data_IF_866618784506
#
_entry.id   IF_866618784506
#
_cell.length_a   1.000
_cell.length_b   1.000
_cell.length_c   1.000
_cell.angle_alpha   90.00
_cell.angle_beta   90.00
_cell.angle_gamma   90.00
#
_symmetry.space_group_name_H-M   'P 1'
#
loop_
_entity.id
_entity.type
_entity.pdbx_description
1 polymer ?
#
# COMPACT_ATOMS: atom_id res chain seq x y z
N UNK A 1 -24.52 0.04 2.82
CA UNK A 1 -23.45 -0.24 3.68
C UNK A 1 -23.62 -1.45 3.68
N UNK A 2 -22.69 -2.48 3.69
CA UNK A 2 -22.34 -4.24 4.03
C UNK A 2 -21.59 -4.25 5.58
N UNK A 3 -22.48 -4.44 6.36
CA UNK A 3 -21.35 -5.12 7.65
C UNK A 3 -20.10 -5.69 6.96
N UNK A 4 -19.40 -4.73 7.34
CA UNK A 4 -17.70 -5.45 7.15
C UNK A 4 -17.17 -6.87 7.28
N UNK A 5 -17.73 -7.77 6.34
CA UNK A 5 -17.97 -9.33 7.05
C UNK A 5 -16.34 -9.39 7.46
N UNK A 6 -15.90 -10.37 8.10
CA UNK A 6 -14.83 -10.81 7.92
C UNK A 6 -14.07 -11.27 6.84
N UNK A 7 -12.47 -10.84 6.43
CA UNK A 7 -12.16 -11.61 5.25
C UNK A 7 -11.88 -13.11 4.85
N UNK A 8 -12.13 -13.47 3.46
CA UNK A 8 -12.22 -15.00 3.18
C UNK A 8 -10.49 -15.11 3.14
N UNK A 9 -10.30 -16.18 4.07
CA UNK A 9 -8.83 -16.22 3.95
C UNK A 9 -8.26 -17.66 3.08
N UNK A 10 -7.39 -18.00 2.50
CA UNK A 10 -7.05 -19.32 1.75
C UNK A 10 -5.39 -19.62 2.58
N UNK A 11 -5.33 -20.55 2.82
CA UNK A 11 -3.82 -20.82 3.26
C UNK A 11 -3.37 -21.65 2.74
N UNK A 12 -2.24 -21.66 1.88
CA UNK A 12 -1.80 -22.84 0.96
C UNK A 12 -0.22 -23.41 1.62
N UNK A 13 -0.61 -24.22 2.13
CA UNK A 13 0.10 -25.06 3.14
C UNK A 13 -0.01 -25.50 4.38
N UNK A 14 0.96 -25.60 5.50
CA UNK A 14 0.49 -25.55 6.62
C UNK A 14 -0.48 -24.80 7.26
N UNK A 15 -1.37 -25.09 7.94
CA UNK A 15 -2.14 -24.70 9.66
C UNK A 15 -1.27 -23.29 9.10
N UNK A 16 -1.96 -21.99 9.76
CA UNK A 16 -1.62 -20.57 9.98
C UNK A 16 -2.71 -20.47 11.74
N UNK A 17 -2.25 -20.29 12.77
CA UNK A 17 -3.35 -20.56 13.67
C UNK A 17 -3.93 -18.88 14.12
N UNK A 18 -2.59 -18.19 13.75
CA UNK A 18 -3.70 -16.82 13.30
C UNK A 18 -4.43 -16.21 12.47
N UNK A 19 -5.07 -17.19 11.78
CA UNK A 19 -6.01 -16.80 10.54
C UNK A 19 -7.28 -17.74 10.57
N UNK A 20 -7.04 -18.60 12.11
CA UNK A 20 -7.96 -19.68 11.98
C UNK A 20 -9.31 -19.03 11.88
N UNK A 21 -10.41 -19.48 11.45
CA UNK A 21 -11.96 -18.98 11.47
C UNK A 21 -12.71 -19.41 11.08
N UNK A 22 -14.23 -19.36 10.75
CA UNK A 22 -15.01 -19.60 9.89
C UNK A 22 -15.12 -19.57 8.55
N UNK A 23 -14.16 -18.35 8.22
CA UNK A 23 -13.96 -17.87 6.86
C UNK A 23 -12.65 -18.39 6.18
N UNK A 24 -11.57 -19.12 7.09
CA UNK A 24 -10.69 -19.35 6.63
C UNK A 24 -10.53 -21.00 5.82
N UNK A 25 -9.94 -21.01 4.87
CA UNK A 25 -9.70 -22.82 4.60
C UNK A 25 -8.05 -23.03 4.00
N UNK A 26 -7.35 -24.50 4.38
CA UNK A 26 -6.08 -24.67 3.96
C UNK A 26 -6.26 -25.39 2.72
N UNK A 27 -5.61 -25.57 2.06
CA UNK A 27 -5.28 -26.16 0.58
C UNK A 27 -4.03 -26.70 0.84
N UNK A 28 -3.80 -27.89 0.22
CA UNK A 28 -2.72 -28.55 0.32
C UNK A 28 -1.72 -27.59 -1.08
N UNK A 29 -0.63 -27.79 -1.24
CA UNK A 29 0.08 -26.57 -2.02
C UNK A 29 -0.03 -27.56 -3.35
N UNK A 30 -0.20 -28.98 -3.45
CA UNK A 30 -0.56 -29.36 -4.71
C UNK A 30 -1.92 -29.51 -5.53
N UNK A 31 -2.65 -29.24 -4.38
CA UNK A 31 -3.91 -28.87 -5.46
C UNK A 31 -4.36 -27.64 -5.92
N UNK A 32 -3.72 -26.80 -5.91
CA UNK A 32 -3.33 -25.20 -6.06
C UNK A 32 -3.07 -25.04 -7.26
N UNK A 33 -3.86 -25.32 -8.86
CA UNK A 33 -4.09 -25.30 -10.05
C UNK A 33 -3.35 -24.17 -10.98
N UNK A 34 -4.23 -23.05 -9.80
CA UNK A 34 -3.51 -21.59 -10.76
C UNK A 34 -4.09 -20.62 -9.22
N UNK A 35 -3.22 -19.20 -9.08
CA UNK A 35 -3.58 -18.33 -8.74
C UNK A 35 -3.67 -17.27 -8.83
N UNK A 36 -4.35 -16.80 -9.43
CA UNK A 36 -4.69 -14.98 -9.97
C UNK A 36 -5.36 -13.77 -9.02
N UNK A 37 -4.76 -12.98 -8.99
CA UNK A 37 -5.90 -11.44 -8.46
C UNK A 37 -6.14 -11.08 -9.44
N UNK A 38 -7.28 -10.43 -8.95
CA UNK A 38 -8.51 -9.98 -9.48
C UNK A 38 -8.37 -8.46 -9.08
N UNK A 39 -7.97 -7.60 -9.72
CA UNK A 39 -7.72 -5.83 -9.41
C UNK A 39 -9.15 -5.15 -9.41
N UNK A 40 -10.36 -5.91 -9.95
CA UNK A 40 -11.80 -5.15 -10.12
C UNK A 40 -12.44 -5.21 -8.66
N UNK A 41 -12.06 -6.65 -7.83
CA UNK A 41 -12.67 -6.56 -6.49
C UNK A 41 -11.48 -6.84 -5.54
N UNK A 42 -10.33 -6.86 -5.84
CA UNK A 42 -9.00 -7.14 -4.93
C UNK A 42 -8.93 -8.63 -4.15
N UNK A 43 -9.37 -9.62 -4.50
CA UNK A 43 -9.52 -10.71 -4.78
C UNK A 43 -8.44 -12.12 -5.51
N UNK A 44 -7.65 -12.78 -4.54
CA UNK A 44 -7.62 -13.74 -5.53
C UNK A 44 -8.49 -15.10 -5.77
N UNK A 45 -8.66 -15.32 -6.85
CA UNK A 45 -8.94 -16.41 -7.59
C UNK A 45 -8.09 -17.53 -7.30
N UNK A 46 -8.73 -18.67 -7.00
CA UNK A 46 -7.69 -20.02 -6.05
C UNK A 46 -8.33 -20.87 -7.09
N UNK A 47 -7.69 -21.43 -7.73
CA UNK A 47 -8.31 -22.70 -9.02
C UNK A 47 -7.70 -23.79 -8.46
N UNK A 48 -8.19 -24.91 -8.25
CA UNK A 48 -7.98 -26.08 -7.68
C UNK A 48 -9.03 -27.07 -8.51
N UNK A 49 -8.72 -28.20 -8.61
CA UNK A 49 -9.56 -29.54 -9.53
C UNK A 49 -11.07 -29.80 -8.91
N UNK A 50 -11.43 -29.21 -7.84
CA UNK A 50 -12.85 -29.00 -7.67
C UNK A 50 -13.44 -27.76 -8.03
N UNK A 51 -12.85 -26.77 -8.46
CA UNK A 51 -13.58 -25.25 -9.20
C UNK A 51 -12.36 -24.15 -8.46
N UNK A 52 -12.66 -22.82 -8.99
CA UNK A 52 -12.18 -21.59 -8.42
C UNK A 52 -13.26 -21.14 -7.70
N UNK A 53 -12.12 -20.45 -7.01
CA UNK A 53 -12.79 -19.80 -5.35
C UNK A 53 -12.38 -18.26 -5.31
N UNK A 54 -13.08 -17.11 -5.12
CA UNK A 54 -11.97 -15.73 -4.68
C UNK A 54 -11.91 -15.79 -3.44
N UNK A 55 -11.14 -15.40 -2.84
CA UNK A 55 -10.52 -14.96 -1.56
C UNK A 55 -10.03 -13.77 -1.18
N UNK A 56 -10.22 -13.08 0.05
CA UNK A 56 -9.84 -11.41 -0.10
C UNK A 56 -8.28 -11.60 0.40
N UNK A 57 -7.81 -12.55 1.48
CA UNK A 57 -6.08 -12.76 1.64
C UNK A 57 -5.72 -14.36 1.17
N UNK A 58 -4.63 -13.88 0.67
CA UNK A 58 -3.55 -15.63 0.29
C UNK A 58 -2.42 -15.60 1.76
N UNK A 59 -2.80 -16.49 1.82
CA UNK A 59 -1.36 -16.56 3.39
C UNK A 59 -0.36 -17.63 2.63
N UNK A 60 0.97 -18.03 2.61
CA UNK A 60 1.78 -18.66 2.44
C UNK A 60 2.61 -19.14 3.38
N UNK A 61 2.37 -19.82 4.52
CA UNK A 61 3.46 -20.76 5.20
C UNK A 61 4.49 -21.24 4.89
N UNK A 62 5.62 -20.85 4.55
CA UNK A 62 7.04 -21.34 3.98
C UNK A 62 6.57 -22.28 2.32
N UNK A 63 5.76 -21.85 2.00
CA UNK A 63 5.39 -22.35 0.85
C UNK A 63 5.88 -21.35 -0.51
N UNK A 64 5.96 -21.74 -1.58
CA UNK A 64 6.60 -21.02 -2.83
C UNK A 64 4.67 -21.47 -3.57
N UNK A 65 4.35 -20.34 -4.37
CA UNK A 65 3.64 -20.65 -5.50
C UNK A 65 3.37 -19.58 -6.74
N UNK A 66 3.47 -20.23 -7.87
CA UNK A 66 2.72 -19.52 -8.88
C UNK A 66 2.04 -18.62 -9.09
N UNK A 67 1.93 -17.16 -9.25
CA UNK A 67 0.59 -16.46 -9.04
C UNK A 67 1.03 -15.59 -10.74
N UNK A 68 -0.36 -15.08 -10.86
CA UNK A 68 -1.14 -14.31 -11.88
C UNK A 68 -1.24 -13.11 -11.57
N UNK A 69 -0.52 -11.71 -11.28
CA UNK A 69 -0.88 -10.25 -11.27
C UNK A 69 -0.88 -9.53 -12.12
N UNK A 70 -1.89 -8.69 -12.44
CA UNK A 70 -1.69 -7.87 -14.05
C UNK A 70 -1.43 -7.03 -13.20
N UNK A 71 -0.19 -6.43 -14.32
CA UNK A 71 0.21 -4.85 -14.17
C UNK A 71 -0.61 -3.83 -13.47
N UNK A 72 -0.25 -3.88 -12.15
CA UNK A 72 -1.60 -2.92 -11.03
C UNK A 72 -0.70 -1.43 -11.02
N UNK A 73 0.92 -1.43 -11.28
CA UNK A 73 1.63 0.03 -11.50
C UNK A 73 2.52 -0.30 -13.06
N UNK A 74 2.77 0.57 -13.40
CA UNK A 74 3.62 0.27 -14.51
C UNK A 74 4.99 0.38 -13.83
N UNK A 75 5.36 1.27 -12.50
CA UNK A 75 6.40 1.00 -12.08
C UNK A 75 6.97 -0.68 -11.51
N UNK A 76 6.22 -0.94 -10.96
CA UNK A 76 6.11 -2.19 -10.37
C UNK A 76 5.84 -3.73 -11.23
N UNK A 77 6.77 -4.14 -11.12
CA UNK A 77 6.80 -5.95 -12.40
C UNK A 77 6.42 -6.84 -10.87
N UNK A 78 5.39 -7.17 -11.23
CA UNK A 78 4.84 -8.35 -10.34
C UNK A 78 5.73 -9.63 -10.69
N UNK A 79 6.03 -10.23 -9.48
CA UNK A 79 6.77 -11.59 -10.05
C UNK A 79 5.35 -12.63 -10.21
N UNK A 80 6.03 -13.39 -11.15
CA UNK A 80 5.53 -14.67 -11.77
C UNK A 80 5.34 -15.77 -10.49
N UNK A 81 6.19 -15.87 -9.51
CA UNK A 81 6.28 -16.80 -8.55
C UNK A 81 6.68 -16.17 -7.08
N UNK A 82 6.25 -16.45 -5.88
CA UNK A 82 6.70 -15.65 -5.06
C UNK A 82 6.69 -16.86 -3.94
N UNK A 83 7.56 -17.12 -2.53
CA UNK A 83 7.49 -17.64 -1.45
C UNK A 83 8.68 -17.22 -0.51
N UNK A 84 9.40 -18.09 0.31
CA UNK A 84 9.86 -17.94 1.01
C UNK A 84 11.65 -17.28 0.37
N UNK A 85 11.77 -17.05 -0.62
CA UNK A 85 13.12 -16.92 -1.39
C UNK A 85 12.68 -15.19 -1.31
N UNK A 86 12.08 -14.94 -1.70
CA UNK A 86 11.47 -13.38 -1.83
C UNK A 86 11.17 -12.77 -0.35
N UNK A 87 11.49 -13.32 1.01
CA UNK A 87 11.29 -12.65 2.11
C UNK A 87 12.46 -11.95 2.36
N UNK A 88 13.53 -11.46 1.76
CA UNK A 88 14.48 -10.76 2.16
C UNK A 88 14.33 -9.58 1.50
N UNK A 89 13.28 -9.69 0.59
CA UNK A 89 13.08 -8.17 -0.50
C UNK A 89 11.26 -7.99 -0.16
N UNK A 90 11.23 -8.71 1.03
CA UNK A 90 9.54 -7.93 1.28
C UNK A 90 9.32 -7.38 2.48
N UNK A 91 8.71 -6.61 2.39
CA UNK A 91 8.27 -5.30 3.82
C UNK A 91 8.18 -6.54 4.98
N UNK A 92 8.63 -6.66 5.90
CA UNK A 92 8.73 -7.45 7.13
C UNK A 92 8.98 -9.11 6.97
N UNK A 93 9.43 -9.49 5.64
CA UNK A 93 9.60 -11.19 5.04
C UNK A 93 8.25 -11.20 5.01
N UNK A 94 7.06 -10.57 4.50
CA UNK A 94 5.28 -10.66 4.43
C UNK A 94 4.69 -10.03 3.10
N UNK A 95 5.07 -9.17 3.22
CA UNK A 95 4.00 -8.25 2.28
C UNK A 95 5.17 -7.83 1.01
N UNK A 96 5.19 -8.77 -0.10
CA UNK A 96 5.69 -9.38 -1.53
C UNK A 96 5.42 -7.56 -2.31
N UNK A 97 6.36 -6.89 -3.12
CA UNK A 97 6.05 -5.72 -3.32
C UNK A 97 5.51 -5.74 -4.73
N UNK A 98 4.31 -5.13 -5.36
CA UNK A 98 3.43 -5.21 -6.23
C UNK A 98 2.65 -6.65 -6.40
N UNK A 99 2.19 -7.12 -5.39
CA UNK A 99 1.67 -8.44 -4.82
C UNK A 99 0.72 -8.22 -3.84
N UNK A 100 -0.25 -7.20 -4.46
CA UNK A 100 -1.51 -7.66 -3.28
C UNK A 100 -1.89 -8.42 -2.62
N UNK A 101 -2.56 -8.13 -1.55
CA UNK A 101 -3.45 -9.47 -0.60
C UNK A 101 -2.66 -10.85 -0.33
N UNK A 102 -1.70 -10.65 -0.46
CA UNK A 102 -0.55 -12.43 -0.31
C UNK A 102 0.28 -11.96 0.20
N UNK A 103 0.56 -12.88 1.79
CA UNK A 103 1.15 -12.85 2.82
C UNK A 103 1.67 -13.75 2.81
N UNK A 104 3.28 -13.81 3.00
CA UNK A 104 4.06 -14.59 3.33
C UNK A 104 4.58 -14.95 4.59
N UNK A 105 4.69 -16.35 5.49
CA UNK A 105 4.90 -16.09 6.62
C UNK A 105 5.88 -17.64 6.83
N UNK A 106 6.81 -17.03 7.97
CA UNK A 106 7.23 -18.36 8.38
C UNK A 106 7.02 -18.78 10.13
N UNK A 107 5.78 -18.56 10.09
CA UNK A 107 5.07 -18.80 11.28
C UNK A 107 5.58 -18.49 12.93
N UNK A 108 6.63 -17.59 12.34
CA UNK A 108 7.21 -16.85 13.79
C UNK A 108 5.97 -15.70 14.71
N UNK A 109 5.99 -16.10 15.97
CA UNK A 109 5.05 -15.31 16.66
C UNK A 109 4.79 -13.62 16.47
N UNK A 110 6.37 -13.42 15.88
CA UNK A 110 6.10 -11.55 15.08
C UNK A 110 5.42 -11.59 13.84
N UNK A 111 5.72 -12.59 13.31
CA UNK A 111 4.75 -12.48 11.53
C UNK A 111 2.98 -12.77 12.34
N UNK A 112 2.85 -13.88 12.96
CA UNK A 112 1.57 -13.82 13.36
C UNK A 112 0.76 -13.04 14.22
N UNK A 113 1.24 -12.12 15.02
CA UNK A 113 1.19 -10.85 16.32
C UNK A 113 0.64 -9.94 14.59
N UNK A 114 1.88 -9.49 13.84
CA UNK A 114 1.81 -8.64 12.60
C UNK A 114 0.97 -8.93 11.76
N UNK A 115 0.32 -10.02 11.08
CA UNK A 115 -0.56 -10.44 10.24
C UNK A 115 -2.04 -10.25 11.16
N UNK A 116 -1.89 -10.61 12.20
CA UNK A 116 -3.13 -9.86 13.41
C UNK A 116 -3.33 -8.80 13.40
N UNK A 117 -2.50 -7.75 13.25
CA UNK A 117 -2.47 -6.33 13.28
C UNK A 117 -3.31 -5.59 12.02
N UNK A 118 -2.66 -6.14 10.98
CA UNK A 118 -2.82 -5.84 9.30
C UNK A 118 -4.12 -6.27 9.20
N UNK A 119 -4.67 -7.15 10.06
CA UNK A 119 -6.06 -7.78 9.70
C UNK A 119 -7.46 -6.97 10.28
N UNK A 120 -6.65 -6.45 11.84
CA UNK A 120 -7.24 -5.48 12.47
C UNK A 120 -7.93 -4.01 11.69
N UNK A 121 -6.49 -3.66 10.88
CA UNK A 121 -6.56 -2.21 10.28
C UNK A 121 -7.62 -2.45 9.19
N UNK A 122 -7.55 -3.77 8.26
CA UNK A 122 -8.47 -3.81 6.94
C UNK A 122 -9.87 -3.92 7.34
N UNK A 123 -10.02 -4.48 9.07
CA UNK A 123 -11.67 -4.33 8.92
C UNK A 123 -11.91 -2.81 9.08
N UNK A 124 -11.18 -2.08 10.51
CA UNK A 124 -11.12 -0.68 10.95
C UNK A 124 -11.88 0.13 9.81
N UNK A 125 -10.60 -0.29 8.37
CA UNK A 125 -10.72 1.02 7.27
C UNK A 125 -11.28 0.65 6.32
N UNK A 126 -12.46 -0.96 6.29
CA UNK A 126 -12.70 -1.41 5.06
C UNK A 126 -12.07 -1.50 3.84
N UNK A 127 -10.81 -1.42 4.38
CA UNK A 127 -10.26 -2.22 3.41
C UNK A 127 -10.39 -2.99 2.08
N UNK A 128 -10.35 -3.50 0.85
CA UNK A 128 -10.10 -4.76 0.03
C UNK A 128 -8.69 -4.79 0.10
N UNK A 129 -7.72 -3.91 -0.19
CA UNK A 129 -6.55 -4.23 -0.59
C UNK A 129 -5.60 -3.85 0.67
N UNK A 130 -4.37 -4.56 0.79
CA UNK A 130 -2.93 -4.57 1.54
C UNK A 130 -1.92 -4.97 0.55
N UNK A 131 -1.24 -3.97 1.27
CA UNK A 131 0.12 -3.65 -0.33
C UNK A 131 0.94 -3.05 0.63
N UNK A 132 2.52 -3.36 0.33
CA UNK A 132 3.82 -2.80 0.81
C UNK A 132 3.53 -1.51 -0.27
N UNK A 133 3.90 -0.47 0.40
CA UNK A 133 4.29 0.87 -0.13
C UNK A 133 5.35 0.68 -0.88
N UNK A 134 5.70 1.18 -2.25
CA UNK A 134 6.45 1.50 -2.78
C UNK A 134 8.09 2.47 -2.44
N UNK A 135 8.13 2.87 -1.85
CA UNK A 135 9.23 3.58 -1.07
C UNK A 135 10.09 3.01 -0.16
N UNK A 136 8.86 2.33 0.62
CA UNK A 136 8.67 1.36 2.28
C UNK A 136 10.19 0.03 1.53
N UNK A 137 9.68 -0.69 0.67
CA UNK A 137 10.70 -1.88 0.49
C UNK A 137 12.00 -1.71 -0.08
N UNK A 138 12.57 -0.58 -1.09
CA UNK A 138 13.40 -0.17 -1.13
C UNK A 138 14.46 0.03 -0.06
N UNK A 139 13.48 1.36 0.33
CA UNK A 139 14.64 2.19 1.86
C UNK A 139 14.33 1.18 3.33
N UNK A 140 13.46 -0.53 3.13
CA UNK A 140 13.90 -1.44 4.25
C UNK A 140 15.21 -1.98 4.05
N UNK A 141 14.96 -3.01 2.32
CA UNK A 141 16.37 -3.45 2.27
C UNK A 141 17.50 -2.35 2.23
N UNK A 142 17.93 -0.94 1.73
CA UNK A 142 18.47 0.07 2.13
C UNK A 142 19.39 0.39 3.13
N UNK A 143 18.30 0.48 4.57
CA UNK A 143 18.59 0.63 5.98
C UNK A 143 19.39 -0.62 6.59
N UNK A 144 19.42 -1.51 6.47
CA UNK A 144 19.60 -2.93 6.69
C UNK A 144 18.91 -3.36 8.20
N UNK A 145 17.72 -2.70 8.15
CA UNK A 145 16.47 -2.84 9.72
C UNK A 145 16.59 -4.72 9.62
N UNK A 146 17.17 -5.24 10.74
CA UNK A 146 16.71 -6.98 10.26
C UNK A 146 15.08 -6.35 11.05
N UNK A 147 14.84 -5.86 11.47
CA UNK A 147 13.36 -6.36 12.74
C UNK A 147 12.60 -4.51 13.04
N UNK A 148 11.77 -4.11 12.37
CA UNK A 148 10.37 -3.65 13.19
C UNK A 148 9.78 -4.88 13.79
N UNK A 149 9.85 -4.84 14.98
CA UNK A 149 8.76 -6.00 15.63
C UNK A 149 7.68 -5.78 15.24
N UNK A 150 7.34 -4.83 14.88
CA UNK A 150 5.92 -4.63 14.80
C UNK A 150 5.92 -3.77 13.12
N UNK A 151 4.44 -4.33 12.48
CA UNK A 151 4.31 -2.95 11.46
C UNK A 151 4.29 -1.73 11.43
N UNK A 152 4.40 -1.47 11.19
CA UNK A 152 3.95 0.52 10.89
C UNK A 152 2.91 0.53 9.63
N UNK A 153 1.88 1.17 10.33
CA UNK A 153 0.58 1.33 9.42
C UNK A 153 1.09 2.02 8.21
N UNK A 154 1.79 3.83 8.30
CA UNK A 154 2.28 4.55 6.68
C UNK A 154 2.87 3.33 5.77
N UNK A 155 3.58 2.83 6.40
CA UNK A 155 4.29 1.61 5.58
C UNK A 155 3.51 0.65 4.41
N UNK A 156 2.21 0.50 4.92
CA UNK A 156 0.77 -0.57 4.06
C UNK A 156 0.18 0.27 3.57
N UNK A 157 -0.25 0.40 2.24
CA UNK A 157 -1.61 0.66 1.70
C UNK A 157 -2.30 -0.08 2.09
N UNK A 158 -3.36 0.57 2.49
CA UNK A 158 -4.92 -0.10 3.33
C UNK A 158 -6.03 0.51 2.33
N UNK A 159 -6.45 0.20 0.94
CA UNK A 159 -7.33 0.90 0.07
C UNK A 159 -8.26 0.11 -0.22
N UNK A 160 -9.35 0.81 -0.60
CA UNK A 160 -10.52 -0.26 -1.05
C UNK A 160 -11.00 0.97 -2.50
N UNK A 161 -11.91 -0.17 -3.33
CA UNK A 161 -12.22 0.88 -4.73
C UNK A 161 -12.76 2.34 -4.31
N UNK A 162 -13.45 2.23 -3.42
CA UNK A 162 -13.82 4.47 -3.14
C UNK A 162 -12.83 4.91 -3.13
N UNK A 163 -11.73 4.46 -2.17
CA UNK A 163 -10.67 5.44 -1.54
C UNK A 163 -9.61 5.76 -2.96
N UNK A 164 -9.45 4.35 -3.57
CA UNK A 164 -8.72 4.29 -4.74
C UNK A 164 -9.38 4.84 -6.05
N UNK A 165 -10.80 5.32 -6.43
CA UNK A 165 -11.80 5.57 -7.38
C UNK A 165 -11.28 7.06 -7.00
N UNK A 166 -11.11 7.69 -5.66
CA UNK A 166 -11.06 9.14 -5.38
C UNK A 166 -9.74 9.75 -5.98
N UNK A 167 -9.21 9.63 -6.82
CA UNK A 167 -8.12 10.00 -7.69
C UNK A 167 -6.55 9.82 -6.98
N UNK A 168 -5.97 9.15 -6.43
CA UNK A 168 -4.96 9.17 -6.08
C UNK A 168 -3.46 9.45 -7.10
N UNK A 169 -3.21 10.70 -7.00
CA UNK A 169 -2.25 10.68 -7.67
C UNK A 169 -0.53 10.50 -7.54
N UNK A 170 -0.14 9.46 -8.49
CA UNK A 170 1.47 9.40 -7.45
C UNK A 170 2.08 9.80 -8.68
N UNK A 171 3.57 10.36 -8.63
CA UNK A 171 4.34 11.05 -9.33
C UNK A 171 5.36 11.94 -9.06
N UNK A 172 5.98 12.33 -9.87
CA UNK A 172 6.65 13.97 -9.48
C UNK A 172 5.78 15.29 -9.26
N UNK A 173 6.02 16.20 -8.32
CA UNK A 173 5.53 17.45 -8.58
C UNK A 173 6.97 17.90 -8.34
N UNK A 174 6.40 19.55 -8.78
CA UNK A 174 7.53 20.47 -8.79
C UNK A 174 6.80 21.31 -7.62
N UNK A 175 7.60 21.19 -6.50
CA UNK A 175 6.83 22.11 -5.50
C UNK A 175 8.24 23.57 -5.47
N UNK A 176 7.49 24.94 -5.57
CA UNK A 176 7.85 25.82 -5.80
C UNK A 176 7.44 27.50 -4.30
N UNK A 177 8.71 27.44 -3.72
CA UNK A 177 8.52 28.25 -2.59
C UNK A 177 9.40 29.62 -2.95
N UNK A 178 8.71 31.59 -2.95
CA UNK A 178 9.76 32.06 -3.28
C UNK A 178 10.15 31.81 -4.50
N UNK A 179 11.82 31.97 -4.68
CA UNK A 179 12.85 32.00 -5.97
C UNK A 179 13.32 30.50 -5.49
N UNK A 180 12.61 29.30 -5.02
CA UNK A 180 13.08 27.83 -4.60
C UNK A 180 12.53 27.07 -5.45
N UNK A 181 13.07 26.20 -6.30
CA UNK A 181 11.78 25.10 -6.69
C UNK A 181 12.86 23.69 -6.33
N UNK A 182 11.69 22.62 -6.01
CA UNK A 182 12.30 21.39 -5.64
C UNK A 182 11.73 20.60 -6.06
N UNK A 183 12.06 19.42 -7.09
CA UNK A 183 11.37 18.17 -7.68
C UNK A 183 11.49 17.13 -6.52
N UNK A 184 10.32 16.66 -6.42
CA UNK A 184 10.39 15.50 -5.78
C UNK A 184 8.94 14.70 -5.68
N UNK A 185 9.11 13.01 -5.50
CA UNK A 185 7.95 12.24 -5.57
C UNK A 185 6.85 12.84 -4.14
N UNK A 186 5.67 12.85 -5.19
CA UNK A 186 4.46 13.21 -4.13
C UNK A 186 3.14 11.74 -4.31
N UNK A 187 2.92 11.29 -3.09
CA UNK A 187 1.27 11.02 -3.56
C UNK A 187 0.61 11.95 -3.19
N UNK A 188 -0.43 12.36 -3.82
CA UNK A 188 -1.54 13.44 -3.63
C UNK A 188 -2.63 12.96 -4.16
N UNK A 189 -3.82 12.92 -3.05
CA UNK A 189 -5.38 12.34 -2.93
C UNK A 189 -6.47 13.65 -2.50
N UNK A 190 -7.36 13.77 -2.96
CA UNK A 190 -8.69 14.85 -2.36
C UNK A 190 -10.07 14.55 -2.56
N UNK A 191 -10.64 15.14 -1.78
CA UNK A 191 -12.31 15.03 -1.74
C UNK A 191 -12.97 16.12 -2.06
N UNK A 192 -13.97 16.27 -2.24
CA UNK A 192 -14.90 17.44 -1.88
C UNK A 192 -15.22 17.53 -0.24
N UNK A 193 -15.08 18.65 0.40
CA UNK A 193 -15.47 18.87 1.46
C UNK A 193 -17.02 19.25 2.13
N UNK A 194 -18.00 18.82 2.28
CA UNK A 194 -19.22 18.94 2.14
C UNK A 194 -19.73 20.19 2.86
N UNK A 195 -19.06 20.07 4.36
CA UNK A 195 -19.03 21.64 5.01
C UNK A 195 -18.48 23.07 4.50
N UNK A 196 -17.68 22.97 3.56
CA UNK A 196 -16.89 24.23 3.20
C UNK A 196 -17.28 24.17 1.38
N UNK A 197 -17.68 23.02 0.77
CA UNK A 197 -17.63 23.23 -0.41
C UNK A 197 -16.72 23.30 -1.71
N UNK A 198 -15.01 23.14 -0.89
CA UNK A 198 -14.34 23.02 -1.29
C UNK A 198 -13.71 21.74 -1.73
N UNK A 199 -12.79 21.54 -2.89
CA UNK A 199 -11.94 20.36 -2.85
C UNK A 199 -10.86 20.49 -2.10
N UNK A 200 -10.88 19.17 -1.20
CA UNK A 200 -9.44 19.10 -0.09
C UNK A 200 -8.66 18.51 -0.58
N UNK A 201 -7.73 18.65 -0.72
CA UNK A 201 -6.74 17.61 -0.99
C UNK A 201 -5.28 17.82 -0.06
N UNK A 202 -4.72 16.42 -0.04
CA UNK A 202 -3.62 16.04 0.43
C UNK A 202 -2.53 14.93 0.00
N UNK A 203 -1.46 14.79 1.19
CA UNK A 203 -0.47 14.08 0.40
C UNK A 203 0.49 13.63 0.82
N UNK A 204 1.72 13.40 0.39
CA UNK A 204 2.77 13.34 1.41
C UNK A 204 4.06 13.59 0.07
N UNK A 205 4.94 14.54 0.51
CA UNK A 205 6.42 14.61 -0.68
C UNK A 205 7.51 13.93 -0.04
N UNK A 206 8.31 13.29 -0.56
CA UNK A 206 9.64 12.82 -0.57
C UNK A 206 10.61 14.18 0.02
N UNK A 207 11.48 13.76 1.25
CA UNK A 207 12.43 14.70 1.47
C UNK A 207 13.56 14.39 0.38
N UNK A 208 13.73 15.11 -0.94
CA UNK A 208 14.42 14.72 -1.60
C UNK A 208 15.02 16.10 -2.09
N UNK A 209 15.01 17.01 -2.88
CA UNK A 209 15.05 18.27 -3.02
C UNK A 209 14.46 19.19 -2.17
N UNK A 210 12.94 18.76 -1.61
CA UNK A 210 12.07 20.20 -0.67
C UNK A 210 12.64 20.39 0.58
N UNK A 211 13.48 19.47 0.96
CA UNK A 211 13.92 19.42 2.55
C UNK A 211 15.03 20.72 2.88
N UNK A 212 15.73 20.87 1.40
CA UNK A 212 16.30 21.75 1.69
C UNK A 212 15.86 23.26 1.24
N UNK A 213 14.78 23.28 0.85
CA UNK A 213 13.83 24.44 0.64
C UNK A 213 13.26 25.37 1.88
N UNK A 214 12.56 24.07 1.98
CA UNK A 214 11.80 24.40 3.75
C UNK A 214 12.62 24.82 4.35
N UNK A 215 14.47 24.63 4.63
CA UNK A 215 14.41 25.01 5.84
C UNK A 215 14.82 26.92 5.63
N UNK A 216 14.51 26.92 4.47
CA UNK A 216 14.57 28.62 4.24
C UNK A 216 13.53 29.30 4.53
N UNK A 217 12.16 28.75 4.37
CA UNK A 217 10.93 29.25 4.64
C UNK A 217 10.22 29.24 5.70
N UNK A 218 9.37 30.13 6.22
CA UNK A 218 8.51 30.52 7.62
C UNK A 218 7.13 29.49 6.74
N UNK A 219 6.87 28.42 7.91
CA UNK A 219 5.32 27.89 7.91
C UNK A 219 5.15 27.07 6.38
N UNK A 220 6.34 26.59 5.85
CA UNK A 220 5.95 25.74 4.59
C UNK A 220 5.44 25.80 3.60
N UNK A 221 5.04 26.84 3.16
CA UNK A 221 4.03 27.09 2.34
C UNK A 221 4.59 27.08 0.83
N UNK A 222 3.78 26.59 -0.26
CA UNK A 222 4.47 25.90 -1.23
C UNK A 222 3.29 26.30 -2.33
N UNK A 223 3.83 26.24 -3.73
CA UNK A 223 2.94 26.10 -4.86
C UNK A 223 3.16 24.86 -5.87
N UNK A 224 2.36 23.79 -5.78
CA UNK A 224 2.79 22.29 -6.19
C UNK A 224 2.47 22.41 -7.70
N UNK A 225 2.97 22.09 -8.55
CA UNK A 225 2.83 21.47 -9.95
C UNK A 225 3.09 20.27 -10.39
N UNK A 226 2.09 19.52 -11.17
CA UNK A 226 2.57 18.11 -11.81
C UNK A 226 2.41 18.38 -12.89
N UNK A 227 3.60 17.56 -13.93
CA UNK A 227 3.47 17.43 -15.58
C UNK A 227 3.63 18.57 -15.76
N UNK A 228 4.02 19.86 -15.74
CA UNK A 228 4.05 21.07 -16.01
C UNK A 228 2.56 22.30 -16.35
N UNK A 229 1.72 21.08 -15.47
CA UNK A 229 0.23 22.11 -15.37
C UNK A 229 0.07 23.25 -14.37
N UNK A 230 -0.61 23.84 -14.52
CA UNK A 230 -1.09 24.68 -13.56
C UNK A 230 -0.60 24.61 -11.82
N UNK A 231 0.26 25.79 -11.20
CA UNK A 231 0.54 25.30 -9.69
C UNK A 231 -0.67 25.63 -8.98
N UNK A 232 -1.17 24.99 -7.62
CA UNK A 232 -1.45 24.83 -6.74
C UNK A 232 -1.59 25.06 -4.94
N UNK A 233 -1.45 26.08 -4.47
CA UNK A 233 -0.99 26.26 -3.79
C UNK A 233 -1.63 25.28 -2.16
N UNK A 234 -0.24 25.48 -1.41
CA UNK A 234 -0.18 24.20 -0.38
C UNK A 234 0.55 24.39 0.71
N UNK A 235 0.67 23.79 1.41
CA UNK A 235 1.19 24.37 2.80
C UNK A 235 1.70 22.55 3.09
N UNK A 236 2.79 22.54 3.17
CA UNK A 236 3.77 21.61 3.97
C UNK A 236 4.01 21.96 5.12
N UNK A 237 3.39 20.84 6.25
CA UNK A 237 3.28 20.61 7.32
C UNK A 237 3.93 20.19 8.49
N UNK A 238 4.04 18.83 8.90
CA UNK A 238 5.17 17.90 9.78
C UNK A 238 5.96 17.27 8.85
N UNK A 239 7.10 16.91 9.16
CA UNK A 239 7.78 15.39 8.66
C UNK A 239 7.57 14.37 9.82
N UNK A 240 7.06 13.42 8.74
CA UNK A 240 6.57 12.32 9.37
C UNK A 240 7.92 11.64 9.88
N UNK A 241 7.63 10.53 10.49
CA UNK A 241 8.79 9.39 10.89
C UNK A 241 9.38 8.70 9.99
N UNK A 242 8.88 8.57 8.68
CA UNK A 242 9.26 8.54 8.05
C UNK A 242 10.28 8.79 6.60
N UNK A 243 10.24 10.58 7.45
CA UNK A 243 11.03 11.15 6.80
C UNK A 243 11.20 12.03 5.55
N UNK A 244 9.09 11.84 5.19
CA UNK A 244 8.17 12.69 4.02
C UNK A 244 7.95 14.16 4.63
N UNK A 245 7.55 14.32 4.26
CA UNK A 245 6.75 15.64 4.68
C UNK A 245 5.00 15.40 4.52
N UNK A 246 4.42 15.83 5.58
CA UNK A 246 2.98 15.83 5.08
C UNK A 246 2.57 17.09 4.30
N UNK A 247 1.40 17.44 3.18
CA UNK A 247 1.22 18.06 1.96
C UNK A 247 -0.45 18.40 2.21
N UNK A 248 -0.49 19.46 2.21
CA UNK A 248 -2.45 19.76 2.36
C UNK A 248 -2.50 20.87 1.32
N UNK A 249 -3.57 21.22 0.74
CA UNK A 249 -3.94 22.15 -0.40
C UNK A 249 -5.90 22.16 -0.26
N UNK A 250 -6.42 23.22 -0.60
CA UNK A 250 -7.56 23.32 -0.97
C UNK A 250 -7.79 24.15 -2.06
N UNK A 251 -8.84 23.51 -2.39
CA UNK A 251 -9.49 24.15 -3.89
C UNK A 251 -8.80 22.75 -5.38
N UNK A 252 -8.65 23.72 -6.45
CA UNK A 252 -8.21 22.68 -7.96
C UNK A 252 -7.01 21.94 -7.70
N UNK A 253 -6.96 20.83 -7.29
CA UNK A 253 -5.73 19.99 -7.21
C UNK A 253 -4.49 20.22 -8.51
N UNK A 254 -3.53 19.42 -8.18
CA UNK A 254 -2.00 20.24 -9.14
C UNK A 254 -2.36 18.85 -10.13
N UNK A 255 -2.95 17.59 -9.97
CA UNK A 255 -3.34 16.55 -10.74
C UNK A 255 -4.82 16.28 -11.51
N UNK A 256 -4.48 15.98 -12.81
CA UNK A 256 -5.86 15.46 -13.26
C UNK A 256 -7.02 14.98 -11.96
N UNK A 257 -8.25 15.44 -12.35
CA UNK A 257 -9.45 14.54 -11.51
C UNK A 257 -10.03 13.91 -12.82
#
# INVERSE_FOLDING_TARGET
MRAAEAPRIVVIGARVPAVDGARTVTVAPSDVLGLRFRPDRDVWTVTTAAGALDYDLVVLPGTTAEIAVPALDPRVVAPSSVGPTDAERAYLGMLVDGVPNLVLTDGSKDQLDTLQAWLKWMYAEAATRILARPPVTARWIQRGRRTPTRPDRDAVDLSNDHVRDEGVYTGSAVLCSGDYEAVSPVRLAGHLEPLDGHYHWYGTVDDLEIGAALKKMPRGSVTVSVGGGAGSPAMVTDKTVWGTYRLVGVGTPPYPL
#
